data_IF_956363719777
#
_entry.id   IF_956363719777
#
_cell.length_a   1.000
_cell.length_b   1.000
_cell.length_c   1.000
_cell.angle_alpha   90.00
_cell.angle_beta   90.00
_cell.angle_gamma   90.00
#
_symmetry.space_group_name_H-M   'P 1'
#
loop_
_entity.id
_entity.type
_entity.pdbx_description
1 polymer ?
#
# COMPACT_ATOMS: atom_id res chain seq x y z
N UNK A 1 19.10 -15.24 3.97
CA UNK A 1 18.32 -15.92 2.78
C UNK A 1 18.28 -15.77 1.41
N UNK A 2 18.52 -16.75 0.67
CA UNK A 2 18.49 -16.40 -0.79
C UNK A 2 17.62 -16.29 -0.98
N UNK A 3 17.37 -14.76 -2.07
CA UNK A 3 16.24 -14.05 -2.27
C UNK A 3 15.04 -14.96 -3.18
N UNK A 4 16.04 -15.79 -3.73
CA UNK A 4 14.25 -16.74 -4.56
C UNK A 4 13.84 -17.68 -3.59
N UNK A 5 14.41 -17.79 -2.72
CA UNK A 5 13.86 -18.77 -1.60
C UNK A 5 12.64 -17.76 -0.46
N UNK A 6 12.97 -16.23 -0.80
CA UNK A 6 12.38 -15.55 -0.06
C UNK A 6 10.88 -15.08 -0.91
N UNK A 7 11.48 -14.77 -2.42
CA UNK A 7 10.23 -14.88 -3.51
C UNK A 7 8.98 -15.67 -3.50
N UNK A 8 9.72 -17.31 -2.92
CA UNK A 8 8.93 -18.60 -2.88
C UNK A 8 8.07 -18.76 -1.61
N UNK A 9 8.78 -17.84 -0.40
CA UNK A 9 7.86 -17.96 0.54
C UNK A 9 6.72 -16.60 0.70
N UNK A 10 7.07 -15.66 -0.15
CA UNK A 10 6.04 -14.61 0.17
C UNK A 10 4.99 -14.59 -1.50
N UNK A 11 5.23 -15.64 -2.33
CA UNK A 11 3.84 -15.96 -2.94
C UNK A 11 3.42 -16.76 -2.55
N UNK A 12 3.60 -18.40 -1.72
CA UNK A 12 2.98 -18.64 -0.44
C UNK A 12 1.79 -18.33 -0.14
N UNK A 13 1.62 -16.69 0.24
CA UNK A 13 1.29 -15.21 1.20
C UNK A 13 0.63 -15.06 0.29
N UNK A 14 0.23 -15.30 -0.92
CA UNK A 14 -0.17 -14.24 -2.16
C UNK A 14 0.47 -13.08 -2.42
N UNK A 15 1.71 -13.01 -2.19
CA UNK A 15 2.24 -11.83 -2.18
C UNK A 15 3.30 -12.24 -3.45
N UNK A 16 2.77 -11.66 -4.83
CA UNK A 16 3.86 -12.42 -6.03
C UNK A 16 4.37 -11.01 -6.98
N UNK A 17 5.52 -11.03 -7.32
CA UNK A 17 5.87 -10.13 -7.98
C UNK A 17 4.72 -10.13 -9.39
N UNK A 18 4.56 -9.09 -10.09
CA UNK A 18 3.51 -8.72 -10.57
C UNK A 18 4.43 -9.63 -12.29
N UNK A 19 3.55 -10.02 -13.09
CA UNK A 19 4.00 -11.60 -14.62
C UNK A 19 5.26 -10.57 -15.32
N UNK A 20 5.41 -9.07 -15.28
CA UNK A 20 6.08 -8.42 -15.95
C UNK A 20 7.48 -7.97 -15.95
N UNK A 21 7.80 -8.37 -14.15
CA UNK A 21 8.70 -7.89 -13.09
C UNK A 21 9.42 -9.42 -13.15
N UNK A 22 10.61 -9.03 -13.49
CA UNK A 22 12.07 -10.03 -13.72
C UNK A 22 12.50 -9.49 -12.11
N UNK A 23 13.42 -10.53 -11.43
CA UNK A 23 14.67 -10.40 -10.28
C UNK A 23 15.72 -9.15 -10.76
N UNK A 24 16.29 -9.10 -11.79
CA UNK A 24 16.54 -8.02 -12.14
C UNK A 24 16.23 -6.57 -11.95
N UNK A 25 14.67 -6.58 -12.12
CA UNK A 25 14.27 -5.18 -12.10
C UNK A 25 14.40 -4.72 -10.32
N UNK A 26 14.59 -5.70 -9.62
CA UNK A 26 14.68 -5.60 -8.20
C UNK A 26 15.80 -5.30 -8.06
N UNK A 27 17.09 -6.35 -8.51
CA UNK A 27 17.95 -6.30 -8.27
C UNK A 27 18.60 -4.85 -9.07
N UNK A 28 18.07 -3.93 -9.98
CA UNK A 28 18.37 -2.64 -10.02
C UNK A 28 18.75 -1.22 -9.39
N UNK A 29 17.91 -1.67 -8.12
CA UNK A 29 17.76 -0.76 -6.91
C UNK A 29 18.13 -1.58 -5.88
N UNK A 30 18.34 -2.63 -5.53
CA UNK A 30 18.31 -3.13 -4.48
C UNK A 30 19.51 -4.34 -4.51
N UNK A 31 20.93 -4.01 -3.55
CA UNK A 31 21.45 -5.17 -3.68
C UNK A 31 21.26 -6.36 -2.97
N UNK A 32 21.94 -7.48 -4.01
CA UNK A 32 21.23 -8.60 -3.82
C UNK A 32 22.02 -9.36 -2.22
N UNK A 33 23.17 -8.80 -1.82
CA UNK A 33 23.42 -9.34 -0.08
C UNK A 33 22.89 -8.68 0.75
N UNK A 34 22.31 -7.50 0.91
CA UNK A 34 21.37 -6.76 1.68
C UNK A 34 20.19 -7.56 1.68
N UNK A 35 19.37 -7.52 0.50
CA UNK A 35 18.19 -8.44 0.67
C UNK A 35 18.09 -9.74 1.02
N UNK A 36 19.34 -10.35 0.72
CA UNK A 36 19.73 -11.75 1.09
C UNK A 36 20.53 -11.59 2.91
N UNK A 37 20.72 -10.77 3.35
CA UNK A 37 21.56 -9.87 4.62
C UNK A 37 20.33 -9.54 5.75
N UNK A 38 19.35 -9.35 5.00
CA UNK A 38 17.96 -8.78 6.17
C UNK A 38 16.82 -9.09 5.05
N UNK A 39 16.36 -10.49 5.18
CA UNK A 39 15.51 -11.13 4.48
C UNK A 39 13.82 -10.44 4.89
N UNK A 40 13.36 -10.30 4.11
CA UNK A 40 11.75 -9.91 3.72
C UNK A 40 11.66 -8.75 4.24
N UNK A 41 11.79 -7.85 5.42
CA UNK A 41 11.52 -6.69 5.52
C UNK A 41 12.03 -5.94 4.42
N UNK A 42 13.04 -6.22 3.80
CA UNK A 42 13.62 -4.88 2.48
C UNK A 42 12.78 -5.61 1.14
N UNK A 43 12.67 -6.77 1.32
CA UNK A 43 12.28 -7.22 0.09
C UNK A 43 10.47 -6.55 -0.03
N UNK A 44 9.69 -6.74 1.52
CA UNK A 44 8.40 -6.13 1.28
C UNK A 44 8.88 -4.96 1.12
N UNK A 45 9.27 -4.07 1.81
CA UNK A 45 10.09 -2.45 1.30
C UNK A 45 9.94 -2.06 -0.87
N UNK A 46 10.82 -3.39 -1.05
CA UNK A 46 11.38 -3.63 -2.50
C UNK A 46 9.42 -3.78 -3.32
N UNK A 47 8.38 -4.95 -2.68
CA UNK A 47 7.35 -4.77 -3.02
C UNK A 47 6.70 -4.07 -3.53
N UNK A 48 6.57 -3.25 -2.29
CA UNK A 48 5.76 -1.73 -2.36
C UNK A 48 6.23 -0.49 -3.31
N UNK A 49 7.48 -0.53 -3.61
CA UNK A 49 7.95 0.17 -5.07
C UNK A 49 7.66 -0.10 -6.34
N UNK A 50 7.78 1.07 -6.84
CA UNK A 50 8.00 0.50 -8.64
C UNK A 50 9.45 0.56 -9.01
N UNK A 51 9.24 -0.30 -10.10
CA UNK A 51 10.41 -0.48 -10.37
C UNK A 51 11.53 0.97 -11.24
N UNK A 52 12.89 1.21 -10.60
CA UNK A 52 13.43 2.31 -10.96
C UNK A 52 14.65 2.61 -11.99
N UNK A 53 13.50 1.45 -13.36
CA UNK A 53 14.20 1.37 -14.66
C UNK A 53 12.68 1.65 -15.54
N UNK A 54 13.02 1.88 -16.74
CA UNK A 54 12.78 2.03 -17.89
C UNK A 54 11.67 0.57 -18.39
N UNK A 55 10.41 0.56 -18.88
CA UNK A 55 9.75 2.10 -18.53
C UNK A 55 9.31 2.13 -17.01
N UNK A 56 8.72 3.36 -16.58
CA UNK A 56 8.93 3.74 -15.61
C UNK A 56 6.93 3.25 -15.30
N UNK A 57 6.48 3.77 -13.46
CA UNK A 57 5.53 3.33 -13.58
C UNK A 57 4.98 1.67 -13.24
N UNK A 58 5.87 0.69 -13.13
CA UNK A 58 5.64 -0.51 -13.00
C UNK A 58 5.81 -0.62 -11.63
N UNK A 59 4.78 -1.21 -11.45
CA UNK A 59 4.83 -1.87 -9.78
C UNK A 59 5.47 -3.36 -9.48
N UNK A 60 6.58 -3.67 -8.47
CA UNK A 60 7.42 -4.66 -8.43
C UNK A 60 5.74 -5.74 -7.90
N UNK A 61 4.82 -5.34 -6.79
CA UNK A 61 3.96 -6.45 -6.28
C UNK A 61 2.53 -5.23 -6.31
N UNK A 62 1.26 -5.97 -7.19
CA UNK A 62 0.22 -5.31 -6.81
C UNK A 62 -0.54 -5.38 -4.89
N UNK A 63 -0.05 -6.06 -4.18
CA UNK A 63 -0.40 -6.35 -3.11
C UNK A 63 0.83 -5.71 -1.96
N UNK A 64 1.68 -5.35 -2.18
CA UNK A 64 2.03 -4.14 -1.62
C UNK A 64 2.39 -2.72 -1.68
N UNK A 65 2.33 -1.74 -0.87
CA UNK A 65 2.68 -0.49 -0.86
C UNK A 65 3.52 0.17 -0.14
N UNK A 66 4.71 1.12 -0.39
CA UNK A 66 5.13 1.97 0.65
C UNK A 66 4.70 3.10 0.67
N UNK A 67 3.50 3.16 1.28
CA UNK A 67 2.85 4.51 1.54
C UNK A 67 3.47 5.60 2.32
N UNK A 68 4.10 6.62 1.59
CA UNK A 68 4.67 7.86 2.40
C UNK A 68 3.02 8.85 2.50
N UNK A 69 2.79 9.09 3.40
CA UNK A 69 1.40 10.31 3.89
C UNK A 69 1.56 11.50 3.40
N UNK A 70 3.58 11.92 3.17
CA UNK A 70 3.54 13.46 2.61
C UNK A 70 3.90 13.23 1.33
N UNK A 71 2.50 13.02 0.78
CA UNK A 71 2.10 12.92 -0.80
C UNK A 71 0.75 13.60 -1.24
N UNK A 72 0.41 14.70 -0.82
CA UNK A 72 -1.15 15.59 -0.72
C UNK A 72 -0.37 16.88 -1.11
N UNK A 73 -0.59 17.16 -2.26
CA UNK A 73 -0.48 18.37 -2.88
C UNK A 73 -1.43 19.72 -3.68
N UNK A 74 -2.58 18.70 -4.45
CA UNK A 74 -3.36 19.29 -5.11
C UNK A 74 -4.34 18.25 -5.05
N UNK A 75 -5.66 18.70 -5.82
CA UNK A 75 -7.02 17.92 -6.68
C UNK A 75 -6.20 16.27 -7.50
N UNK A 76 -6.48 15.64 -6.88
CA UNK A 76 -6.32 14.29 -7.53
C UNK A 76 -5.41 13.40 -6.69
N UNK A 77 -4.81 13.69 -5.87
CA UNK A 77 -4.19 13.42 -4.92
C UNK A 77 -4.70 11.90 -3.75
N UNK A 78 -6.05 12.12 -3.10
CA UNK A 78 -6.59 11.24 -2.55
C UNK A 78 -6.91 10.18 -3.47
N UNK A 79 -7.71 11.03 -4.75
CA UNK A 79 -7.79 9.91 -5.49
C UNK A 79 -7.06 9.00 -6.17
N UNK A 80 -5.67 9.05 -6.16
CA UNK A 80 -4.45 8.03 -6.65
C UNK A 80 -4.29 7.52 -5.10
N UNK A 81 -4.10 8.10 -4.20
CA UNK A 81 -4.06 6.89 -3.24
C UNK A 81 -5.49 6.03 -3.14
N UNK A 82 -6.80 6.07 -2.91
CA UNK A 82 -8.05 5.43 -2.62
C UNK A 82 -7.60 4.47 -4.13
N UNK A 83 -7.01 4.68 -4.83
CA UNK A 83 -7.17 3.65 -6.42
C UNK A 83 -5.77 3.09 -5.64
N UNK A 84 -4.80 3.30 -5.02
CA UNK A 84 -3.71 2.42 -4.46
C UNK A 84 -4.60 1.31 -3.62
N UNK A 85 -5.59 1.81 -2.60
CA UNK A 85 -5.75 1.11 -1.42
C UNK A 85 -7.10 0.15 -2.15
N UNK A 86 -7.67 0.11 -3.44
CA UNK A 86 -8.43 -0.75 -4.25
C UNK A 86 -7.56 -1.76 -4.69
N UNK A 87 -6.07 -1.51 -5.33
CA UNK A 87 -5.45 -2.28 -6.14
C UNK A 87 -5.07 -3.33 -4.89
N UNK A 88 -4.47 -2.79 -3.74
CA UNK A 88 -3.99 -3.74 -2.12
C UNK A 88 -5.35 -4.84 -2.52
N UNK A 89 -6.44 -3.90 -2.01
CA UNK A 89 -7.59 -5.09 -1.71
C UNK A 89 -7.55 -6.42 -3.08
N UNK A 90 -7.29 -5.90 -4.30
CA UNK A 90 -7.10 -7.00 -5.50
C UNK A 90 -8.45 -6.75 -6.26
N UNK A 91 -9.17 -5.27 -6.08
CA UNK A 91 -9.81 -4.96 -6.79
C UNK A 91 -10.01 -3.56 -6.91
N UNK A 92 -9.34 -3.26 -8.34
CA UNK A 92 -9.02 -1.51 -8.28
C UNK A 92 -10.77 -0.65 -9.02
N UNK A 93 -11.23 -1.47 -9.18
CA UNK A 93 -12.87 -1.00 -9.46
C UNK A 93 -13.70 -1.19 -8.32
N UNK A 94 -13.21 -1.36 -7.42
CA UNK A 94 -14.08 -1.39 -6.12
C UNK A 94 -15.10 -0.72 -5.46
N UNK A 95 -13.67 0.68 -5.57
CA UNK A 95 -14.86 1.99 -5.10
C UNK A 95 -14.66 2.75 -6.51
N UNK A 96 -15.99 3.64 -6.81
CA UNK A 96 -16.10 3.92 -7.95
C UNK A 96 -16.41 5.48 -7.74
N UNK A 97 -16.41 5.81 -9.20
CA UNK A 97 -16.29 7.66 -8.76
C UNK A 97 -15.60 8.62 -7.97
N UNK A 98 -14.42 7.97 -7.69
CA UNK A 98 -13.69 8.84 -6.74
C UNK A 98 -13.53 10.13 -7.40
N UNK A 99 -13.67 11.03 -6.78
CA UNK A 99 -13.34 12.67 -6.64
C UNK A 99 -13.04 13.08 -5.33
N UNK A 100 -11.45 14.37 -5.55
CA UNK A 100 -11.71 14.80 -3.80
C UNK A 100 -11.39 16.28 -4.73
N UNK A 101 -11.36 17.27 -4.01
CA UNK A 101 -11.17 18.37 -4.00
C UNK A 101 -10.10 18.65 -2.99
N UNK A 102 -9.40 19.46 -3.57
CA UNK A 102 -8.11 20.11 -2.51
C UNK A 102 -7.53 21.75 -3.03
N UNK A 103 -7.90 22.43 -1.51
CA UNK A 103 -7.58 24.08 -1.53
C UNK A 103 -6.60 24.02 -0.43
N UNK A 104 -5.30 23.89 -0.13
CA UNK A 104 -4.91 23.95 1.34
C UNK A 104 -4.31 25.59 1.88
N UNK A 105 -4.39 26.52 0.83
CA UNK A 105 -4.17 27.56 0.88
C UNK A 105 -6.04 28.55 1.78
N UNK A 106 -6.80 27.60 1.13
CA UNK A 106 -8.22 28.09 1.87
C UNK A 106 -8.34 27.08 3.17
N UNK A 107 -8.14 25.86 3.19
CA UNK A 107 -7.73 25.00 3.91
C UNK A 107 -9.89 24.31 3.62
N UNK A 108 -9.95 24.13 2.48
CA UNK A 108 -10.94 23.55 1.96
C UNK A 108 -10.78 22.11 1.09
N UNK A 109 -11.16 20.97 1.94
CA UNK A 109 -10.18 19.79 1.49
C UNK A 109 -11.45 18.40 1.46
N UNK A 110 -11.83 17.53 0.53
CA UNK A 110 -12.98 16.86 0.59
C UNK A 110 -12.46 15.35 -0.48
N UNK A 111 -13.01 14.51 0.03
CA UNK A 111 -13.23 12.98 -0.97
C UNK A 111 -14.68 12.49 -0.83
N UNK A 112 -14.92 12.06 -2.22
CA UNK A 112 -16.01 11.58 -2.56
C UNK A 112 -15.64 10.30 -3.19
N UNK A 113 -16.72 9.06 -2.89
CA UNK A 113 -16.56 7.84 -4.13
C UNK A 113 -18.16 6.89 -3.39
N UNK A 114 -18.26 6.41 -4.53
CA UNK A 114 -19.09 5.49 -4.43
C UNK A 114 -18.71 3.81 -4.31
N UNK A 115 -19.74 3.41 -3.15
CA UNK A 115 -19.55 1.89 -3.11
C UNK A 115 -20.79 1.45 -3.27
N UNK A 116 -21.02 0.49 -3.86
CA UNK A 116 -21.98 0.19 -4.62
C UNK A 116 -22.80 1.08 -5.04
N UNK A 117 -24.13 1.11 -4.33
CA UNK A 117 -25.16 2.30 -4.60
C UNK A 117 -25.47 3.45 -3.91
N UNK A 118 -24.35 3.21 -3.00
CA UNK A 118 -23.85 4.67 -1.72
C UNK A 118 -22.68 5.27 -2.37
N UNK A 119 -22.80 6.89 -2.19
CA UNK A 119 -22.21 7.95 -2.22
C UNK A 119 -21.68 8.15 -0.93
N UNK A 120 -19.87 8.42 -0.51
CA UNK A 120 -19.30 8.15 0.69
C UNK A 120 -18.70 9.92 0.71
N UNK A 121 -18.82 10.56 1.58
CA UNK A 121 -18.31 12.11 0.96
C UNK A 121 -17.83 11.85 2.58
N UNK A 122 -16.40 12.67 2.59
CA UNK A 122 -15.89 12.90 3.53
C UNK A 122 -14.70 13.83 3.71
N UNK A 123 -15.16 15.03 4.53
CA UNK A 123 -14.28 16.34 5.35
C UNK A 123 -12.61 15.65 5.57
N UNK A 124 -11.76 16.43 4.63
CA UNK A 124 -10.53 15.89 4.99
C UNK A 124 -10.14 17.11 5.87
N UNK A 125 -9.21 16.69 7.28
CA UNK A 125 -8.40 17.81 7.72
C UNK A 125 -7.28 18.30 6.48
N UNK A 126 -6.89 19.01 6.27
CA UNK A 126 -5.30 19.64 5.47
C UNK A 126 -4.32 19.79 6.56
N UNK A 127 -3.08 19.53 6.20
CA UNK A 127 -2.15 19.55 7.27
C UNK A 127 -0.36 19.33 6.29
N UNK A 128 -0.78 20.41 5.91
CA UNK A 128 0.45 20.55 4.68
C UNK A 128 0.07 19.95 3.43
N UNK A 129 1.48 19.11 2.95
CA UNK A 129 1.42 18.00 1.97
C UNK A 129 0.70 15.95 2.99
N UNK A 130 0.66 16.44 3.72
CA UNK A 130 0.40 15.02 4.60
C UNK A 130 -1.26 14.41 4.58
N UNK A 131 -1.27 13.26 4.16
CA UNK A 131 -2.67 12.76 4.17
C UNK A 131 -3.13 12.48 5.40
N UNK A 132 -4.63 13.07 5.79
CA UNK A 132 -5.14 12.46 6.89
C UNK A 132 -5.55 10.99 6.74
N UNK A 133 -5.06 10.04 8.01
CA UNK A 133 -5.32 9.18 7.57
C UNK A 133 -6.05 8.63 8.94
N UNK A 134 -7.29 9.51 9.32
CA UNK A 134 -8.53 9.40 9.76
C UNK A 134 -9.50 9.00 8.84
N UNK A 135 -9.66 10.22 7.45
CA UNK A 135 -10.17 10.14 6.03
C UNK A 135 -9.81 8.64 5.81
N UNK A 136 -8.50 8.22 5.42
CA UNK A 136 -7.85 7.42 5.14
C UNK A 136 -8.65 5.47 5.32
N UNK A 137 -8.62 5.98 6.93
CA UNK A 137 -9.47 5.03 7.74
C UNK A 137 -10.65 4.19 7.20
N UNK A 138 -11.41 5.30 7.00
CA UNK A 138 -12.76 4.88 6.70
C UNK A 138 -12.38 4.33 5.18
N UNK A 139 -11.90 5.05 4.21
CA UNK A 139 -11.89 4.24 2.77
C UNK A 139 -11.40 2.28 3.07
N UNK A 140 -10.43 2.41 4.28
CA UNK A 140 -9.75 1.23 4.28
C UNK A 140 -10.82 0.30 5.04
N UNK A 141 -11.34 0.61 5.74
CA UNK A 141 -12.82 0.22 6.62
C UNK A 141 -13.32 -0.45 5.18
N UNK A 142 -14.27 0.71 4.66
CA UNK A 142 -15.30 -0.26 3.40
C UNK A 142 -14.39 -0.78 2.54
N UNK A 143 -12.93 -0.87 2.45
CA UNK A 143 -12.35 -2.02 1.78
C UNK A 143 -12.63 -3.12 2.51
N UNK A 144 -12.72 -3.36 3.25
CA UNK A 144 -12.31 -4.44 4.02
C UNK A 144 -13.76 -5.68 4.08
N UNK A 145 -13.23 -7.06 3.53
CA UNK A 145 -14.22 -7.99 3.26
C UNK A 145 -13.15 -9.59 3.23
N UNK A 146 -14.01 -10.28 3.22
CA UNK A 146 -13.49 -11.74 3.34
C UNK A 146 -12.40 -11.88 4.39
N UNK A 147 -12.80 -11.35 5.82
CA UNK A 147 -11.96 -11.52 6.85
C UNK A 147 -10.14 -10.81 6.58
N UNK A 148 -10.01 -9.62 6.06
CA UNK A 148 -9.42 -9.18 5.34
C UNK A 148 -8.88 -7.55 5.55
N UNK A 149 -7.88 -7.25 6.11
CA UNK A 149 -7.65 -5.89 6.08
C UNK A 149 -6.58 -5.50 5.98
N UNK A 150 -6.30 -3.89 6.32
CA UNK A 150 -5.19 -3.13 6.04
C UNK A 150 -4.33 -3.94 7.33
N UNK A 151 -2.91 -3.80 6.90
CA UNK A 151 -2.04 -4.05 7.89
C UNK A 151 -0.40 -3.34 7.46
N UNK A 152 -0.09 -2.77 8.51
CA UNK A 152 1.38 -2.00 8.23
C UNK A 152 2.56 -2.50 9.19
N UNK A 153 3.63 -2.16 8.68
CA UNK A 153 4.72 -2.33 8.69
C UNK A 153 5.68 -1.04 8.61
N UNK A 154 6.30 -0.23 10.07
CA UNK A 154 6.41 0.72 10.00
C UNK A 154 8.16 0.80 9.13
N UNK A 155 8.19 1.98 8.83
CA UNK A 155 9.35 1.71 7.75
C UNK A 155 9.49 3.84 7.67
N UNK A 156 10.10 4.27 8.99
CA UNK A 156 9.71 5.00 9.22
C UNK A 156 9.45 6.20 9.08
N UNK A 157 9.71 6.85 7.59
CA UNK A 157 8.62 7.83 7.14
C UNK A 157 7.87 7.34 6.13
N UNK A 158 7.25 5.81 5.92
CA UNK A 158 6.62 5.28 5.74
C UNK A 158 6.09 4.54 5.99
N UNK A 159 5.02 3.83 5.72
CA UNK A 159 4.48 2.67 6.14
C UNK A 159 4.59 1.19 4.76
N UNK A 160 4.65 0.39 5.05
CA UNK A 160 4.60 -0.92 4.13
C UNK A 160 3.23 -1.62 4.77
N UNK A 161 2.04 -1.29 3.82
CA UNK A 161 1.00 -1.82 3.83
C UNK A 161 0.71 -2.63 2.65
N UNK A 162 -0.13 -3.66 2.90
CA UNK A 162 -0.80 -4.42 2.76
C UNK A 162 -2.32 -5.15 2.88
N UNK A 163 -2.78 -5.87 2.80
CA UNK A 163 -4.08 -6.36 2.79
C UNK A 163 -4.16 -7.57 2.66
N UNK A 164 -4.55 -8.34 4.13
CA UNK A 164 -4.39 -9.87 4.44
C UNK A 164 -5.28 -10.54 4.92
N UNK A 165 -5.65 -11.48 5.28
CA UNK A 165 -5.82 -11.73 6.40
C UNK A 165 -5.35 -12.36 7.65
N UNK A 166 -5.57 -12.33 8.94
CA UNK A 166 -5.18 -12.18 10.37
C UNK A 166 -4.15 -13.45 10.23
N UNK A 167 -4.07 -14.62 9.68
CA UNK A 167 -3.37 -15.64 9.72
C UNK A 167 -1.79 -15.14 8.38
N UNK A 168 -2.40 -14.51 7.75
CA UNK A 168 -1.19 -14.10 6.73
C UNK A 168 -0.10 -13.28 7.41
N UNK A 169 -1.02 -11.71 8.04
CA UNK A 169 -0.30 -11.09 8.74
C UNK A 169 0.64 -11.53 9.81
N UNK A 170 0.35 -12.71 10.51
CA UNK A 170 0.90 -12.94 11.39
C UNK A 170 2.57 -13.94 10.90
N UNK A 171 2.24 -14.58 9.99
CA UNK A 171 3.17 -14.85 9.66
C UNK A 171 3.95 -13.88 8.78
N UNK A 172 3.89 -12.99 8.29
CA UNK A 172 4.58 -11.95 7.37
C UNK A 172 5.38 -11.11 8.65
N UNK A 173 4.81 -10.97 9.75
CA UNK A 173 5.34 -11.09 10.87
C UNK A 173 6.55 -11.76 11.56
N UNK A 174 6.07 -12.89 11.70
CA UNK A 174 7.53 -13.81 11.86
C UNK A 174 8.42 -13.95 10.78
N UNK A 175 7.91 -13.38 9.75
CA UNK A 175 8.79 -13.56 8.72
C UNK A 175 10.09 -11.99 8.82
N UNK A 176 9.65 -11.11 9.44
CA UNK A 176 10.20 -9.85 9.11
C UNK A 176 10.58 -9.69 10.64
N UNK A 177 10.34 -10.87 11.65
CA UNK A 177 10.66 -9.96 12.79
C UNK A 177 10.86 -8.96 13.57
N UNK A 178 8.96 -8.80 13.24
CA UNK A 178 8.75 -7.47 13.98
C UNK A 178 7.19 -7.57 13.23
N UNK A 179 6.08 -6.46 13.91
CA UNK A 179 4.59 -6.76 14.36
C UNK A 179 4.35 -5.95 13.20
N UNK A 180 3.55 -7.04 12.25
CA UNK A 180 2.08 -5.74 10.97
C UNK A 180 0.91 -5.67 12.20
N UNK A 181 0.92 -3.92 12.60
CA UNK A 181 0.06 -3.68 13.41
C UNK A 181 -1.72 -3.46 12.40
N UNK A 182 -2.45 -4.02 12.30
CA UNK A 182 -3.91 -3.45 12.17
C UNK A 182 -3.43 -1.71 11.62
N UNK A 183 -4.21 -1.63 10.59
CA UNK A 183 -4.02 0.04 10.26
C UNK A 183 -5.48 0.24 11.21
N UNK A 184 -6.15 -0.23 11.31
CA UNK A 184 -7.72 0.28 12.15
C UNK A 184 -7.74 -0.88 12.62
N UNK A 185 -7.39 -0.33 14.58
CA UNK A 185 -8.05 -1.47 15.22
C UNK A 185 -9.27 -2.16 15.71
N UNK A 186 -9.33 -3.25 16.23
CA UNK A 186 -10.54 -4.09 16.32
C UNK A 186 -11.13 -3.70 17.82
#
# INVERSE_FOLDING_TARGET
MQLEAQLDKLAKLGLVINPEITIEDILFSFDRQALESDPFKLLLFAFGSEVEREPKGRRICNRVWNFDPECVAATGDYVKIVQQLCLLGGDADYLQEIVDYIDLDEGECWLEYTLGDTTQHWEIEPNDDWADMLALSYVMEDLQRDGRQFYSLDNEQAMILVYVDLDTAIKLSDLCDEDLEPVIPA
#
